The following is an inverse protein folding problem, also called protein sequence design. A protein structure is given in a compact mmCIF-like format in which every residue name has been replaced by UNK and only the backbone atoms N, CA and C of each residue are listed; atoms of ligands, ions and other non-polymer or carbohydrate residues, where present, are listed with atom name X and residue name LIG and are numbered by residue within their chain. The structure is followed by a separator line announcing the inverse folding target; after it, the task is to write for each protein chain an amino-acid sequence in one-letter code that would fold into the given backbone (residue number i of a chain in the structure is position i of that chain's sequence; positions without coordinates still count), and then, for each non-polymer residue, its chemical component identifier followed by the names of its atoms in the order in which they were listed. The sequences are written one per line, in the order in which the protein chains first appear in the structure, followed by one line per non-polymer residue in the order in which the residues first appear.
data_IF_124551994992
#
_entry.id   IF_124551994992
#
_cell.length_a   1.000
_cell.length_b   1.000
_cell.length_c   1.000
_cell.angle_alpha   90.00
_cell.angle_beta   90.00
_cell.angle_gamma   90.00
#
_symmetry.space_group_name_H-M   'P 1'
#
loop_
_entity.id
_entity.type
_entity.pdbx_description
1 polymer ?
#
# COMPACT_ATOMS: atom_id res chain seq x y z
N UNK A 1 -8.00 32.88 -24.31
CA UNK A 1 -8.45 31.68 -24.15
C UNK A 1 -9.58 31.87 -25.51
N UNK A 2 -10.34 30.93 -26.11
CA UNK A 2 -11.58 30.12 -26.01
C UNK A 2 -11.70 29.11 -25.23
N UNK A 3 -12.96 28.84 -24.88
CA UNK A 3 -13.50 27.87 -23.87
C UNK A 3 -14.30 27.09 -24.67
N UNK A 4 -13.83 25.46 -24.65
CA UNK A 4 -14.82 24.58 -24.93
C UNK A 4 -15.64 24.14 -24.10
N UNK A 5 -16.63 23.82 -24.24
CA UNK A 5 -17.93 23.21 -22.94
C UNK A 5 -18.22 21.92 -23.37
N UNK A 6 -18.57 20.55 -23.05
CA UNK A 6 -18.48 19.55 -23.19
C UNK A 6 -19.98 19.53 -22.45
N UNK A 7 -21.01 19.14 -22.63
CA UNK A 7 -22.36 19.46 -22.48
C UNK A 7 -22.87 18.83 -21.07
N UNK A 8 -22.78 17.26 -21.11
CA UNK A 8 -23.54 16.33 -20.21
C UNK A 8 -22.63 14.96 -20.50
N UNK A 9 -22.71 13.95 -19.74
CA UNK A 9 -22.45 12.48 -19.55
C UNK A 9 -22.49 11.91 -20.66
N UNK A 10 -23.20 12.21 -21.82
CA UNK A 10 -23.09 11.60 -23.29
C UNK A 10 -22.75 12.22 -24.46
N UNK A 11 -22.11 13.97 -24.36
CA UNK A 11 -21.37 14.26 -24.54
C UNK A 11 -19.79 14.38 -24.83
N UNK A 12 -19.36 12.65 -24.76
CA UNK A 12 -18.04 12.56 -24.74
C UNK A 12 -17.01 13.19 -26.22
N UNK A 13 -15.61 13.40 -26.08
CA UNK A 13 -15.05 13.79 -27.15
C UNK A 13 -13.65 13.51 -27.13
N UNK A 14 -13.58 12.82 -28.32
CA UNK A 14 -12.13 12.29 -28.92
C UNK A 14 -11.47 13.13 -29.50
N UNK A 15 -9.92 13.29 -29.19
CA UNK A 15 -9.08 14.32 -29.84
C UNK A 15 -7.88 13.30 -30.38
N UNK A 16 -8.22 12.81 -31.65
CA UNK A 16 -7.41 12.58 -32.49
C UNK A 16 -6.27 13.00 -33.19
N UNK A 17 -4.69 12.89 -31.95
CA UNK A 17 -4.11 14.20 -32.37
C UNK A 17 -2.58 13.42 -32.02
N UNK A 18 -1.26 12.98 -32.72
CA UNK A 18 0.11 12.91 -32.23
C UNK A 18 0.53 13.73 -31.43
N UNK A 19 0.58 14.65 -31.69
CA UNK A 19 1.00 15.62 -30.77
C UNK A 19 0.55 17.67 -30.73
N UNK A 20 -0.45 17.89 -30.31
CA UNK A 20 -1.06 18.81 -29.78
C UNK A 20 0.06 19.71 -29.26
N UNK A 21 0.58 20.31 -30.14
CA UNK A 21 1.84 21.48 -28.70
C UNK A 21 0.73 22.90 -28.72
N UNK A 22 0.67 23.37 -27.64
CA UNK A 22 -0.51 24.32 -27.16
C UNK A 22 0.34 25.30 -28.14
N UNK A 23 -0.91 26.08 -28.82
CA UNK A 23 -0.51 27.54 -29.66
C UNK A 23 -0.52 29.03 -28.08
N UNK A 24 0.15 29.99 -28.32
CA UNK A 24 0.68 30.66 -27.57
C UNK A 24 -1.09 31.18 -26.88
N UNK A 25 -2.07 31.31 -27.25
CA UNK A 25 -3.07 31.52 -26.61
C UNK A 25 -4.17 30.16 -26.04
N UNK A 26 -3.56 30.06 -24.88
CA UNK A 26 -4.23 29.13 -23.95
C UNK A 26 -5.75 28.91 -23.99
N UNK A 27 -6.34 27.66 -24.27
CA UNK A 27 -7.68 27.57 -24.11
C UNK A 27 -7.95 27.10 -22.94
N UNK A 28 -9.82 26.65 -23.04
CA UNK A 28 -9.60 26.22 -21.41
C UNK A 28 -11.34 25.07 -21.89
N UNK A 29 -10.74 23.69 -21.26
CA UNK A 29 -11.78 22.92 -21.88
C UNK A 29 -12.68 22.36 -20.33
N UNK A 30 -14.03 22.28 -20.16
CA UNK A 30 -14.64 22.36 -19.62
C UNK A 30 -15.49 20.89 -20.00
N UNK A 31 -14.91 19.83 -18.97
CA UNK A 31 -15.80 18.65 -19.03
C UNK A 31 -17.40 18.04 -18.62
N UNK A 32 -17.79 19.18 -17.35
CA UNK A 32 -18.41 18.75 -16.79
C UNK A 32 -18.26 17.13 -16.28
N UNK A 33 -19.27 16.65 -16.35
CA UNK A 33 -19.35 14.93 -16.40
C UNK A 33 -18.99 13.98 -17.45
N UNK A 34 -18.57 14.74 -18.28
CA UNK A 34 -18.40 14.54 -19.78
C UNK A 34 -16.82 13.47 -20.24
N UNK A 35 -16.65 12.10 -20.96
CA UNK A 35 -15.30 12.04 -20.99
C UNK A 35 -14.76 12.68 -22.35
N UNK A 36 -13.31 12.89 -21.92
CA UNK A 36 -12.23 13.58 -22.69
C UNK A 36 -11.13 12.58 -23.25
N UNK A 37 -10.82 12.30 -24.08
CA UNK A 37 -9.29 11.28 -24.38
C UNK A 37 -9.22 12.12 -25.42
N UNK A 38 -7.44 12.16 -25.16
CA UNK A 38 -6.51 12.53 -26.03
C UNK A 38 -5.67 11.39 -26.67
N UNK A 39 -6.01 11.36 -27.76
CA UNK A 39 -4.85 9.71 -27.89
C UNK A 39 -3.15 9.86 -28.12
N UNK A 40 -2.81 11.12 -28.89
CA UNK A 40 -1.23 11.06 -28.49
C UNK A 40 -1.01 12.18 -27.79
N UNK A 41 0.31 12.17 -27.79
CA UNK A 41 1.22 12.80 -26.65
C UNK A 41 0.81 14.10 -26.09
N UNK A 42 0.27 14.68 -25.17
CA UNK A 42 -0.02 16.30 -24.83
C UNK A 42 0.89 16.48 -23.54
N UNK A 43 0.83 17.71 -24.04
CA UNK A 43 1.47 18.28 -22.83
C UNK A 43 0.27 19.92 -22.53
N UNK A 44 0.50 20.12 -21.48
CA UNK A 44 -0.39 21.11 -20.58
C UNK A 44 0.75 22.53 -20.22
N UNK A 45 1.07 23.01 -21.16
CA UNK A 45 1.82 24.36 -20.74
C UNK A 45 1.35 25.58 -20.22
N UNK A 46 0.07 26.09 -20.30
CA UNK A 46 -0.97 27.14 -20.42
C UNK A 46 -2.46 27.00 -20.27
N UNK A 47 -2.64 25.57 -21.12
CA UNK A 47 -4.30 25.02 -21.09
C UNK A 47 -5.12 24.92 -19.75
N UNK A 48 -6.07 24.89 -19.66
CA UNK A 48 -7.00 24.44 -18.43
C UNK A 48 -7.89 23.76 -18.59
N UNK A 49 -7.76 22.58 -18.11
CA UNK A 49 -8.65 21.10 -17.91
C UNK A 49 -9.65 21.71 -16.76
N UNK A 50 -10.68 21.64 -16.88
CA UNK A 50 -11.60 21.09 -15.58
C UNK A 50 -12.70 20.05 -15.88
N UNK A 51 -13.02 19.50 -14.77
CA UNK A 51 -13.80 18.26 -14.83
C UNK A 51 -14.72 17.84 -13.14
N UNK A 52 -15.73 17.98 -13.49
CA UNK A 52 -16.93 17.55 -12.66
C UNK A 52 -17.55 16.92 -12.74
N UNK A 53 -17.06 15.45 -12.66
CA UNK A 53 -17.04 13.82 -13.12
C UNK A 53 -16.48 13.73 -14.15
N UNK A 54 -16.81 12.10 -14.82
CA UNK A 54 -16.31 11.58 -16.09
C UNK A 54 -14.97 11.24 -15.95
N UNK A 55 -14.44 11.02 -17.31
CA UNK A 55 -13.10 10.64 -17.24
C UNK A 55 -12.19 11.45 -18.23
N UNK A 56 -10.93 11.89 -17.86
CA UNK A 56 -10.14 12.52 -18.43
C UNK A 56 -9.31 11.52 -19.16
N UNK A 57 -8.60 11.20 -20.44
CA UNK A 57 -8.21 10.02 -20.20
C UNK A 57 -7.02 10.65 -21.72
N UNK A 58 -5.56 10.50 -20.87
CA UNK A 58 -4.41 10.71 -21.39
C UNK A 58 -3.84 9.57 -22.34
N UNK A 59 -4.09 8.99 -23.74
CA UNK A 59 -3.89 7.78 -23.74
C UNK A 59 -2.33 7.30 -24.09
N UNK A 60 -1.83 8.52 -24.33
CA UNK A 60 -0.10 8.71 -24.51
C UNK A 60 0.21 9.19 -23.23
N UNK A 61 1.84 9.35 -23.72
CA UNK A 61 2.55 10.25 -22.70
C UNK A 61 2.22 11.93 -22.72
N UNK A 62 2.33 12.17 -21.65
CA UNK A 62 1.90 13.69 -21.32
C UNK A 62 2.60 14.38 -20.07
N UNK A 63 2.07 15.87 -20.40
CA UNK A 63 3.03 16.73 -19.68
C UNK A 63 1.94 18.07 -18.97
N UNK A 64 2.69 18.69 -17.48
CA UNK A 64 2.02 19.74 -16.96
C UNK A 64 2.89 20.52 -16.57
N UNK A 65 3.03 21.51 -16.89
CA UNK A 65 3.97 23.02 -16.80
C UNK A 65 3.96 24.04 -16.61
N UNK A 66 4.93 25.18 -16.68
CA UNK A 66 4.31 26.63 -16.97
C UNK A 66 2.90 26.50 -15.80
N UNK A 67 2.03 27.49 -16.63
CA UNK A 67 0.84 27.92 -16.15
C UNK A 67 -0.18 26.98 -16.34
N UNK A 68 -0.36 25.61 -17.32
CA UNK A 68 -1.06 24.66 -17.24
C UNK A 68 -2.32 24.09 -15.90
N UNK A 69 -2.78 23.81 -16.07
CA UNK A 69 -3.91 23.20 -15.27
C UNK A 69 -5.29 22.26 -15.34
N UNK A 70 -4.66 21.06 -14.67
CA UNK A 70 -6.05 20.21 -15.00
C UNK A 70 -6.20 20.50 -13.48
N UNK A 71 -7.70 20.63 -13.71
CA UNK A 71 -8.68 20.72 -11.92
C UNK A 71 -9.92 19.51 -12.14
N UNK A 72 -9.45 18.44 -11.09
CA UNK A 72 -10.49 17.20 -10.78
C UNK A 72 -11.14 17.64 -9.58
N UNK A 73 -12.25 17.33 -9.72
CA UNK A 73 -13.33 17.10 -8.63
C UNK A 73 -14.94 16.76 -8.69
N UNK A 74 -14.98 16.20 -7.43
CA UNK A 74 -16.73 15.58 -7.13
C UNK A 74 -16.37 14.17 -8.23
N UNK A 75 -15.61 13.22 -8.28
CA UNK A 75 -15.47 12.05 -7.99
C UNK A 75 -14.71 11.61 -10.09
N UNK A 76 -13.98 12.84 -10.66
CA UNK A 76 -13.64 12.79 -11.61
C UNK A 76 -12.58 11.71 -11.84
N UNK A 77 -12.31 10.91 -12.75
CA UNK A 77 -10.79 10.23 -13.10
C UNK A 77 -10.18 11.03 -14.10
N UNK A 78 -8.81 10.71 -13.73
CA UNK A 78 -7.71 11.35 -14.75
C UNK A 78 -7.11 9.93 -15.01
N UNK A 79 -6.96 9.26 -15.90
CA UNK A 79 -6.06 8.24 -16.76
C UNK A 79 -4.85 8.37 -17.55
N UNK A 80 -3.87 7.88 -16.95
CA UNK A 80 -2.89 7.96 -17.90
C UNK A 80 -1.62 6.94 -18.03
N UNK A 81 -2.61 6.80 -19.41
CA UNK A 81 -1.78 5.49 -19.98
C UNK A 81 -0.30 5.64 -20.37
N UNK A 82 0.09 6.57 -20.64
CA UNK A 82 1.20 6.94 -20.56
C UNK A 82 2.26 7.34 -20.16
N UNK A 83 3.48 7.70 -19.87
CA UNK A 83 4.07 8.35 -18.65
C UNK A 83 3.94 10.18 -18.35
N UNK A 84 3.83 10.26 -17.13
CA UNK A 84 3.09 11.87 -17.04
C UNK A 84 4.36 12.63 -16.76
N UNK A 85 4.86 13.56 -17.10
CA UNK A 85 5.32 14.44 -15.96
C UNK A 85 4.63 16.17 -15.66
N UNK A 86 5.07 16.20 -14.71
CA UNK A 86 4.56 17.51 -13.96
C UNK A 86 5.85 18.18 -13.44
N UNK A 87 6.10 19.24 -14.30
CA UNK A 87 7.39 20.26 -14.09
C UNK A 87 7.27 21.39 -13.80
N UNK A 88 5.43 21.83 -13.34
CA UNK A 88 5.57 23.01 -13.51
C UNK A 88 3.47 22.93 -13.26
N UNK A 89 2.78 24.38 -13.51
CA UNK A 89 1.51 24.31 -13.13
C UNK A 89 1.12 23.52 -12.04
N UNK A 90 -0.69 23.06 -12.60
CA UNK A 90 -1.35 22.97 -10.94
C UNK A 90 -1.94 21.55 -11.38
N UNK A 91 -2.03 20.51 -10.61
CA UNK A 91 -3.06 19.15 -10.78
C UNK A 91 -3.53 19.40 -9.29
N UNK A 92 -5.14 19.34 -9.34
CA UNK A 92 -6.23 19.44 -8.28
C UNK A 92 -7.04 17.88 -8.65
N UNK A 93 -6.71 16.92 -7.90
CA UNK A 93 -7.66 15.71 -7.28
C UNK A 93 -8.47 15.89 -6.62
N UNK A 94 -9.27 17.04 -6.51
CA UNK A 94 -10.16 16.89 -4.78
C UNK A 94 -11.02 15.78 -4.96
N UNK A 95 -10.90 14.52 -3.90
CA UNK A 95 -11.59 13.42 -4.70
C UNK A 95 -12.10 12.94 -5.56
N UNK A 96 -10.74 12.95 -6.15
CA UNK A 96 -11.00 11.96 -7.86
C UNK A 96 -9.90 10.88 -7.28
N UNK A 97 -10.37 9.82 -8.57
CA UNK A 97 -9.21 9.37 -8.83
C UNK A 97 -8.50 9.23 -10.04
N UNK A 98 -7.09 9.10 -9.58
CA UNK A 98 -5.84 9.21 -10.60
C UNK A 98 -5.25 7.62 -10.87
N UNK A 99 -6.05 7.14 -12.11
CA UNK A 99 -5.49 5.99 -12.69
C UNK A 99 -4.31 5.94 -13.17
N UNK A 100 -2.96 5.08 -13.43
CA UNK A 100 -1.61 5.32 -13.92
C UNK A 100 -1.75 4.15 -14.28
N UNK A 101 -1.16 3.98 -15.34
CA UNK A 101 -0.62 2.81 -16.29
C UNK A 101 0.77 3.34 -16.72
N UNK A 102 1.67 4.38 -16.89
CA UNK A 102 2.81 4.37 -17.12
C UNK A 102 3.49 5.49 -15.77
N UNK A 103 4.44 5.74 -15.91
CA UNK A 103 5.29 6.63 -14.80
C UNK A 103 5.07 7.76 -14.43
N UNK A 104 4.48 8.06 -13.23
CA UNK A 104 4.38 9.49 -13.05
C UNK A 104 6.02 10.28 -11.95
N UNK A 105 6.29 11.33 -12.89
CA UNK A 105 7.30 11.97 -12.65
C UNK A 105 6.87 13.77 -11.86
N UNK A 106 7.15 14.12 -10.86
CA UNK A 106 6.67 15.13 -10.44
C UNK A 106 7.77 15.77 -9.88
N UNK A 107 8.55 17.05 -10.84
CA UNK A 107 9.81 17.65 -10.52
C UNK A 107 9.51 18.92 -10.02
N UNK A 108 7.92 19.85 -10.40
CA UNK A 108 7.90 21.08 -10.24
C UNK A 108 6.04 20.79 -9.87
N UNK A 109 6.35 22.40 -9.88
CA UNK A 109 4.45 22.23 -9.50
C UNK A 109 3.67 22.48 -8.42
N UNK A 110 2.16 22.71 -8.59
CA UNK A 110 1.35 21.98 -7.45
C UNK A 110 0.96 20.44 -7.60
N UNK A 111 0.92 19.76 -6.58
CA UNK A 111 -0.26 18.13 -6.62
C UNK A 111 -1.33 18.73 -5.27
N UNK A 112 -2.32 18.59 -5.80
CA UNK A 112 -3.32 18.96 -4.53
C UNK A 112 -4.39 17.44 -4.83
N UNK A 113 -3.64 15.91 -4.21
CA UNK A 113 -3.88 14.78 -3.85
C UNK A 113 -4.53 14.47 -3.06
N UNK A 114 -4.20 14.63 -1.53
CA UNK A 114 -4.21 14.04 -0.13
C UNK A 114 -5.88 13.47 -0.21
N UNK A 115 -6.97 14.08 -0.65
CA UNK A 115 -8.25 13.34 -0.72
C UNK A 115 -8.68 12.47 -2.10
N UNK A 116 -7.53 12.09 -2.80
CA UNK A 116 -7.76 10.94 -3.50
C UNK A 116 -7.46 9.91 -3.82
N UNK A 117 -8.32 9.00 -5.15
CA UNK A 117 -7.62 7.49 -4.69
C UNK A 117 -6.63 7.60 -6.07
N UNK A 118 -5.59 7.34 -5.45
CA UNK A 118 -4.52 6.34 -6.99
C UNK A 118 -4.36 4.96 -7.01
N UNK A 119 -4.98 4.62 -8.46
CA UNK A 119 -4.84 3.39 -8.80
C UNK A 119 -4.20 3.20 -9.92
N UNK A 120 -3.60 2.25 -9.85
CA UNK A 120 -2.69 1.78 -10.72
C UNK A 120 -3.61 0.39 -11.68
N UNK A 121 -3.22 1.38 -13.13
CA UNK A 121 -3.64 -0.15 -14.20
C UNK A 121 -2.38 -0.68 -15.00
N UNK A 122 -1.05 -0.41 -13.95
CA UNK A 122 -0.03 -1.08 -14.54
C UNK A 122 1.37 -0.90 -13.60
N UNK A 123 2.35 -1.39 -13.71
CA UNK A 123 3.45 -1.18 -12.67
C UNK A 123 3.82 0.29 -12.86
N UNK A 124 3.90 0.96 -12.12
CA UNK A 124 4.22 2.51 -11.67
C UNK A 124 5.49 2.47 -11.28
N UNK A 125 6.38 3.54 -11.56
CA UNK A 125 7.43 4.28 -10.94
C UNK A 125 6.73 5.69 -10.37
N UNK A 126 7.16 6.03 -9.05
CA UNK A 126 6.24 7.32 -8.76
C UNK A 126 7.57 8.08 -8.18
N UNK A 127 7.90 9.45 -9.13
CA UNK A 127 8.54 10.14 -8.85
C UNK A 127 7.79 11.65 -8.49
N UNK A 128 8.48 12.14 -6.97
CA UNK A 128 8.48 13.59 -6.69
C UNK A 128 8.87 14.42 -5.69
N UNK A 129 9.08 15.37 -6.50
CA UNK A 129 10.42 16.50 -5.55
C UNK A 129 9.89 17.02 -4.12
N UNK A 130 8.57 16.31 -3.84
CA UNK A 130 7.53 17.05 -2.37
C UNK A 130 7.18 15.54 -2.09
N UNK A 131 6.80 15.58 -0.46
CA UNK A 131 5.47 14.19 -0.33
C UNK A 131 4.50 14.36 -0.81
N UNK A 132 4.14 13.02 -1.02
CA UNK A 132 3.16 12.37 -1.93
C UNK A 132 2.06 12.05 -0.87
N UNK A 133 1.15 12.46 -0.92
CA UNK A 133 0.13 12.32 -0.24
C UNK A 133 -1.10 12.23 -1.17
N UNK A 134 -2.09 10.93 -0.68
CA UNK A 134 -3.37 10.58 -1.09
C UNK A 134 -4.35 10.07 -0.09
N UNK A 135 -5.33 9.97 -0.41
CA UNK A 135 -5.88 9.18 0.24
C UNK A 135 -6.61 7.72 0.74
N UNK A 136 -6.18 6.89 -0.52
CA UNK A 136 -6.34 5.82 -0.94
C UNK A 136 -5.24 5.29 -1.82
N UNK A 137 -4.73 4.14 -1.88
CA UNK A 137 -4.20 3.19 -2.74
C UNK A 137 -5.04 2.09 -3.16
N UNK A 138 -5.28 1.87 -4.23
CA UNK A 138 -5.36 0.11 -4.95
C UNK A 138 -4.09 0.21 -6.37
N UNK A 139 -3.54 -1.22 -5.69
CA UNK A 139 -2.55 -1.22 -6.31
C UNK A 139 -3.07 -2.59 -7.89
N UNK A 140 -4.04 -2.70 -7.45
CA UNK A 140 -5.03 -4.20 -8.92
C UNK A 140 -3.69 -5.16 -9.20
N UNK A 141 -2.87 -5.59 -8.05
CA UNK A 141 -2.02 -6.70 -8.58
C UNK A 141 -0.96 -6.11 -9.60
N UNK A 142 -0.67 -5.09 -9.57
CA UNK A 142 0.56 -4.06 -9.92
C UNK A 142 1.17 -3.68 -8.66
N UNK A 143 2.85 -3.33 -9.29
CA UNK A 143 3.95 -2.52 -8.54
C UNK A 143 3.61 -1.15 -8.22
N UNK A 144 3.74 -1.07 -7.24
CA UNK A 144 4.62 0.53 -6.64
C UNK A 144 5.92 0.55 -6.51
N UNK A 145 6.24 1.53 -6.91
CA UNK A 145 7.86 1.85 -6.82
C UNK A 145 8.31 3.16 -6.95
N UNK A 146 9.12 3.56 -6.23
CA UNK A 146 9.78 5.39 -6.23
C UNK A 146 11.05 5.32 -7.14
N UNK A 147 10.70 6.48 -7.67
CA UNK A 147 12.23 6.78 -8.41
C UNK A 147 13.27 7.89 -7.20
N UNK A 148 13.85 7.91 -7.51
CA UNK A 148 14.65 9.09 -6.48
C UNK A 148 14.04 10.74 -6.50
N UNK A 149 14.07 10.99 -5.18
CA UNK A 149 13.90 11.85 -4.24
C UNK A 149 12.45 11.76 -3.71
N UNK A 150 11.72 10.93 -3.98
CA UNK A 150 10.68 10.68 -3.37
C UNK A 150 10.79 10.48 -1.41
N UNK A 151 10.66 11.35 -0.65
CA UNK A 151 10.84 10.85 0.55
C UNK A 151 9.93 10.25 1.41
N UNK A 152 8.60 11.03 0.88
CA UNK A 152 7.74 9.90 1.47
C UNK A 152 5.98 9.85 0.52
N UNK A 153 5.17 8.72 1.33
CA UNK A 153 4.15 8.31 0.75
C UNK A 153 3.25 8.22 1.88
N UNK A 154 2.10 9.60 1.98
CA UNK A 154 1.21 8.91 3.05
C UNK A 154 -0.06 8.73 2.55
N UNK A 155 -0.91 7.54 3.14
CA UNK A 155 -2.04 7.43 3.02
C UNK A 155 -3.01 7.43 4.28
N UNK A 156 -4.02 7.98 3.86
CA UNK A 156 -5.28 8.11 4.91
C UNK A 156 -5.96 7.12 4.97
N UNK A 157 -6.69 6.55 4.25
CA UNK A 157 -7.35 4.99 4.61
C UNK A 157 -5.94 4.25 4.29
N UNK A 158 -7.01 2.86 5.07
CA UNK A 158 -6.58 1.39 4.98
C UNK A 158 -6.12 1.17 3.44
N UNK A 159 -4.67 1.06 3.38
CA UNK A 159 -3.95 -0.27 2.15
C UNK A 159 -4.56 -1.64 2.15
N UNK A 160 -5.30 -1.92 1.37
CA UNK A 160 -5.40 -3.18 0.93
C UNK A 160 -5.04 -4.22 0.34
N UNK A 161 -3.85 -5.18 0.91
CA UNK A 161 -3.19 -6.13 0.08
C UNK A 161 -3.90 -7.10 0.32
N UNK A 162 -4.17 -7.43 -1.31
CA UNK A 162 -5.22 -8.85 -1.40
C UNK A 162 -5.08 -9.69 -2.74
N UNK A 163 -3.57 -9.38 -3.25
CA UNK A 163 -3.07 -9.85 -4.62
C UNK A 163 -1.39 -10.37 -4.78
N UNK A 164 -0.94 -11.62 -5.03
CA UNK A 164 0.28 -11.95 -4.94
C UNK A 164 1.24 -10.85 -5.40
N UNK A 165 0.77 -10.25 -6.37
CA UNK A 165 2.30 -9.13 -7.25
C UNK A 165 1.65 -7.97 -6.80
N UNK A 166 0.71 -7.62 -6.11
CA UNK A 166 0.44 -6.17 -5.84
C UNK A 166 1.17 -6.00 -4.72
N UNK A 167 2.17 -5.23 -4.89
CA UNK A 167 3.13 -4.37 -3.76
C UNK A 167 3.43 -3.27 -4.26
N UNK A 168 3.92 -2.62 -2.84
CA UNK A 168 5.13 -1.09 -2.99
C UNK A 168 6.41 -1.83 -2.79
N UNK A 169 6.87 -1.34 -3.46
CA UNK A 169 8.48 -0.98 -3.69
C UNK A 169 9.67 -0.29 -3.04
N UNK A 170 9.37 -0.21 -1.46
CA UNK A 170 9.41 0.82 -0.30
C UNK A 170 10.96 1.53 -1.02
N UNK A 171 11.98 0.84 -1.35
CA UNK A 171 13.20 1.44 -1.79
C UNK A 171 13.81 2.68 -0.59
N UNK A 172 13.65 3.52 -0.77
CA UNK A 172 14.08 4.56 0.47
C UNK A 172 13.11 5.89 0.68
N UNK A 173 11.98 5.49 0.27
CA UNK A 173 10.51 6.10 0.41
C UNK A 173 10.24 5.44 2.30
N UNK A 174 10.42 6.80 2.79
CA UNK A 174 9.16 6.60 4.28
C UNK A 174 7.51 5.72 3.80
N UNK A 175 7.16 5.22 4.44
CA UNK A 175 5.44 4.59 4.04
C UNK A 175 5.09 4.94 5.49
N UNK A 176 3.95 6.35 4.92
CA UNK A 176 3.08 7.01 6.53
C UNK A 176 1.78 5.85 6.15
N UNK A 177 1.50 5.06 6.40
CA UNK A 177 0.08 4.54 6.46
C UNK A 177 -0.97 4.92 7.78
N UNK A 178 -1.11 5.91 7.55
CA UNK A 178 -1.83 6.30 8.78
C UNK A 178 -3.48 6.04 9.04
N UNK A 179 -3.64 5.09 7.78
CA UNK A 179 -5.32 4.61 7.89
C UNK A 179 -5.13 3.39 7.84
N UNK A 180 -3.91 2.35 8.21
CA UNK A 180 -3.79 1.16 8.12
C UNK A 180 -3.56 0.46 7.26
N UNK A 181 -3.01 -0.81 7.29
CA UNK A 181 -2.75 -1.90 6.12
C UNK A 181 -3.45 -3.34 6.41
N UNK A 182 -4.62 -3.58 5.61
CA UNK A 182 -4.96 -4.66 5.90
C UNK A 182 -4.06 -5.94 4.54
N UNK A 183 -3.31 -6.89 5.16
CA UNK A 183 -2.64 -8.16 4.34
C UNK A 183 -3.70 -9.01 4.25
N UNK A 184 -4.37 -9.40 3.48
CA UNK A 184 -5.83 -10.37 2.87
C UNK A 184 -5.01 -11.40 2.36
N UNK A 185 -5.74 -12.59 2.55
CA UNK A 185 -5.41 -13.57 1.55
C UNK A 185 -4.89 -13.47 -0.20
N UNK A 186 -3.87 -14.02 -0.06
CA UNK A 186 -2.58 -13.66 -1.39
C UNK A 186 -2.30 -12.23 -1.49
N UNK A 187 -2.62 -11.40 -0.57
CA UNK A 187 -1.44 -10.19 -0.41
C UNK A 187 0.01 -10.36 0.26
N UNK A 188 0.48 -9.66 0.46
CA UNK A 188 2.52 -10.16 0.93
C UNK A 188 2.44 -7.99 0.56
N UNK A 189 2.87 -8.01 2.37
CA UNK A 189 3.56 -6.58 2.74
C UNK A 189 5.44 -7.16 3.38
N UNK A 190 5.97 -6.54 2.31
CA UNK A 190 7.09 -7.12 2.41
C UNK A 190 7.91 -5.71 2.74
N UNK A 191 8.32 -5.54 4.16
CA UNK A 191 9.11 -5.07 4.86
C UNK A 191 10.57 -4.44 4.41
N UNK A 192 11.27 -3.65 4.21
CA UNK A 192 12.46 -3.65 4.00
C UNK A 192 13.61 -2.47 5.15
N UNK A 193 12.21 -1.39 5.55
CA UNK A 193 12.39 -0.31 6.27
C UNK A 193 11.30 0.10 7.56
N UNK A 194 11.55 1.11 8.23
CA UNK A 194 10.43 1.16 9.11
C UNK A 194 8.86 1.25 8.14
N UNK A 195 7.83 0.87 8.97
CA UNK A 195 6.80 0.90 8.55
C UNK A 195 5.54 1.91 10.05
N UNK A 196 5.08 3.30 9.63
CA UNK A 196 4.44 3.89 10.26
C UNK A 196 3.04 4.07 9.98
N UNK A 197 2.59 3.62 10.74
CA UNK A 197 0.68 3.14 10.78
C UNK A 197 -0.05 4.10 11.57
N UNK A 198 0.65 5.28 12.34
CA UNK A 198 0.10 6.00 13.07
C UNK A 198 -0.70 5.46 14.43
N UNK A 199 -1.45 5.47 14.57
CA UNK A 199 -2.79 4.86 15.19
C UNK A 199 -3.28 3.57 14.91
N UNK A 200 -3.23 3.28 14.08
CA UNK A 200 -4.00 2.47 12.75
C UNK A 200 -3.58 0.93 13.36
N UNK A 201 -3.57 0.29 13.14
CA UNK A 201 -2.66 -1.07 12.92
C UNK A 201 -2.50 -2.30 11.38
N UNK A 202 -1.16 -2.94 11.87
CA UNK A 202 -1.16 -4.21 10.48
C UNK A 202 -2.29 -5.59 10.84
N UNK A 203 -3.11 -5.16 9.93
CA UNK A 203 -4.17 -6.57 10.09
C UNK A 203 -3.44 -7.57 8.98
N UNK A 204 -3.53 -8.68 9.88
CA UNK A 204 -3.02 -10.06 9.05
C UNK A 204 -4.72 -11.00 8.78
N UNK A 205 -5.37 -10.58 7.88
CA UNK A 205 -6.21 -11.25 7.26
C UNK A 205 -6.23 -12.14 6.38
N UNK A 206 -5.18 -13.25 6.59
CA UNK A 206 -5.43 -14.69 5.48
C UNK A 206 -3.70 -13.99 4.67
N UNK A 207 -2.83 -13.00 4.65
CA UNK A 207 -1.99 -12.56 4.34
C UNK A 207 -0.63 -13.19 4.96
N UNK A 208 0.04 -12.28 4.19
CA UNK A 208 1.92 -12.60 4.51
C UNK A 208 2.53 -11.65 4.69
N UNK A 209 2.89 -11.38 6.17
CA UNK A 209 3.86 -10.11 6.27
C UNK A 209 5.44 -11.04 6.21
N UNK A 210 6.18 -10.15 5.53
CA UNK A 210 7.46 -10.68 5.04
C UNK A 210 8.62 -9.68 5.68
N UNK A 211 9.70 -10.18 6.34
CA UNK A 211 10.55 -9.42 7.29
C UNK A 211 11.48 -9.81 6.36
N UNK A 212 12.14 -8.84 5.58
CA UNK A 212 13.44 -9.12 5.18
C UNK A 212 14.76 -8.99 5.48
N UNK A 213 14.77 -7.79 6.24
CA UNK A 213 15.58 -7.13 7.11
C UNK A 213 15.54 -6.64 8.66
N UNK A 214 16.41 -6.53 9.30
CA UNK A 214 16.05 -6.26 10.75
C UNK A 214 14.94 -5.15 10.64
N UNK A 215 14.03 -5.38 11.37
CA UNK A 215 12.72 -4.11 11.62
C UNK A 215 12.00 -4.12 13.00
N UNK A 216 12.07 -2.85 13.22
CA UNK A 216 11.66 -2.39 14.67
C UNK A 216 9.58 -1.93 13.65
N UNK A 217 8.92 -3.17 14.35
CA UNK A 217 7.51 -2.73 14.23
C UNK A 217 6.67 -2.32 15.56
N UNK A 218 6.77 -1.00 15.36
CA UNK A 218 5.66 0.11 16.94
C UNK A 218 4.43 -0.50 16.46
N UNK A 219 3.50 -0.51 15.42
CA UNK A 219 2.39 -0.90 15.12
C UNK A 219 1.94 -1.92 15.54
N UNK A 220 0.71 -1.83 16.92
CA UNK A 220 0.25 -2.91 16.48
C UNK A 220 -0.52 -3.81 15.62
N UNK A 221 -0.38 -5.52 15.91
CA UNK A 221 -0.85 -6.30 14.95
C UNK A 221 -2.23 -6.41 15.59
N UNK A 222 -3.38 -6.67 14.62
CA UNK A 222 -4.43 -7.20 14.64
C UNK A 222 -4.74 -8.62 13.73
N UNK A 223 -4.60 -9.92 14.21
CA UNK A 223 -4.82 -11.32 13.97
C UNK A 223 -6.56 -11.12 13.25
N UNK A 224 -7.29 -11.32 12.16
CA UNK A 224 -8.46 -12.00 11.81
C UNK A 224 -8.73 -12.87 10.81
N UNK A 225 -7.96 -13.52 10.66
CA UNK A 225 -7.60 -15.03 9.68
C UNK A 225 -6.08 -15.93 9.57
N UNK A 226 -6.26 -17.13 9.55
CA UNK A 226 -5.19 -17.81 9.45
C UNK A 226 -4.21 -16.92 8.48
N UNK A 227 -3.21 -16.64 9.00
CA UNK A 227 -1.74 -15.43 8.25
C UNK A 227 -0.12 -16.12 8.70
N UNK A 228 0.15 -15.65 7.74
CA UNK A 228 1.82 -15.69 8.02
C UNK A 228 2.60 -14.64 8.51
N UNK A 229 3.45 -15.06 9.66
CA UNK A 229 4.72 -13.59 9.28
C UNK A 229 5.99 -14.40 9.45
N UNK A 230 6.64 -13.98 8.05
CA UNK A 230 7.80 -14.99 7.90
C UNK A 230 9.05 -13.80 7.96
N UNK A 231 9.75 -14.60 8.93
CA UNK A 231 11.28 -13.70 8.97
C UNK A 231 12.40 -14.78 8.59
N UNK A 232 12.84 -13.63 7.77
CA UNK A 232 13.99 -14.26 7.11
C UNK A 232 15.59 -15.00 7.72
N UNK A 233 15.90 -16.05 7.53
CA UNK A 233 17.34 -16.44 8.62
C UNK A 233 18.10 -15.14 8.73
N UNK A 234 18.53 -15.13 9.70
CA UNK A 234 19.36 -14.47 10.64
C UNK A 234 18.47 -12.51 11.08
N UNK A 235 17.26 -12.46 10.70
CA UNK A 235 16.88 -11.46 11.02
C UNK A 235 15.79 -11.38 11.89
N UNK A 236 16.22 -10.27 12.40
CA UNK A 236 15.18 -9.42 13.75
C UNK A 236 13.84 -8.96 13.29
N UNK A 237 12.30 -9.03 13.54
CA UNK A 237 11.46 -8.66 13.58
C UNK A 237 11.64 -8.23 15.54
N UNK A 238 11.73 -6.92 16.11
CA UNK A 238 11.35 -6.60 17.30
C UNK A 238 9.60 -5.76 16.69
N UNK A 239 8.77 -6.59 17.59
CA UNK A 239 7.69 -6.08 17.38
C UNK A 239 7.26 -5.36 18.96
N UNK A 240 7.06 -4.02 18.94
CA UNK A 240 6.72 -3.48 20.30
C UNK A 240 5.39 -2.97 20.50
N UNK A 241 4.40 -3.74 19.38
CA UNK A 241 3.30 -3.12 19.89
C UNK A 241 2.51 -3.86 21.06
N UNK A 242 0.82 -4.03 20.93
CA UNK A 242 0.25 -5.03 22.22
C UNK A 242 0.45 -5.91 21.91
N UNK A 243 -0.28 -6.73 22.34
CA UNK A 243 -0.24 -8.50 22.59
C UNK A 243 -0.95 -8.72 21.18
N UNK A 244 -0.53 -9.83 20.25
CA UNK A 244 -1.22 -10.60 19.68
C UNK A 244 -2.31 -11.57 20.04
N UNK A 245 -3.08 -10.74 20.24
CA UNK A 245 -4.45 -12.19 20.16
C UNK A 245 -4.38 -12.85 18.84
N UNK A 246 -4.25 -14.12 19.15
CA UNK A 246 -4.34 -15.10 18.09
C UNK A 246 -5.65 -15.33 17.37
N UNK A 247 -7.15 -15.43 18.22
CA UNK A 247 -7.97 -15.82 18.08
C UNK A 247 -8.34 -17.02 17.94
N UNK A 248 -9.82 -17.45 17.03
CA UNK A 248 -10.17 -18.35 16.80
C UNK A 248 -9.36 -18.92 15.32
N UNK A 249 -7.88 -18.79 14.90
CA UNK A 249 -7.68 -19.04 13.85
C UNK A 249 -6.03 -19.68 13.97
N UNK A 250 -5.16 -19.46 13.11
CA UNK A 250 -3.74 -20.10 13.41
C UNK A 250 -2.79 -19.12 12.35
N UNK A 251 -1.98 -18.47 13.16
CA UNK A 251 -0.88 -17.67 12.89
C UNK A 251 0.38 -18.67 12.68
N UNK A 252 1.21 -18.17 11.50
CA UNK A 252 2.32 -19.22 11.51
C UNK A 252 3.29 -18.34 11.34
N UNK A 253 4.44 -18.39 12.18
CA UNK A 253 5.68 -17.69 12.47
C UNK A 253 7.00 -18.56 11.13
N UNK A 254 7.67 -18.08 10.40
CA UNK A 254 8.40 -19.18 9.69
C UNK A 254 9.68 -18.16 9.55
N UNK A 255 10.44 -18.86 8.97
CA UNK A 255 11.54 -18.34 8.40
C UNK A 255 13.61 -18.40 8.36
N UNK A 256 13.80 -18.88 9.80
CA UNK A 256 14.81 -19.20 10.30
C UNK A 256 15.17 -17.69 10.95
N UNK A 257 14.57 -16.37 11.39
CA UNK A 257 14.60 -15.30 12.06
C UNK A 257 14.33 -15.39 13.28
N UNK A 258 14.46 -14.14 14.07
CA UNK A 258 14.10 -14.06 15.44
C UNK A 258 12.75 -13.03 15.59
N UNK A 259 11.86 -13.41 16.16
CA UNK A 259 10.34 -12.59 16.66
C UNK A 259 10.57 -12.14 18.10
N UNK A 260 10.93 -10.82 18.04
CA UNK A 260 11.39 -10.34 19.84
C UNK A 260 10.28 -9.26 20.10
N UNK A 261 9.79 -10.00 20.95
CA UNK A 261 8.23 -9.09 21.75
C UNK A 261 8.22 -9.39 22.98
N UNK A 262 8.05 -8.24 23.42
CA UNK A 262 7.97 -7.42 24.75
C UNK A 262 5.84 -7.80 25.67
N UNK A 263 5.22 -7.68 24.74
CA UNK A 263 4.11 -8.15 24.66
C UNK A 263 3.68 -9.63 24.21
N UNK A 264 2.91 -10.28 24.80
CA UNK A 264 3.01 -12.06 24.09
C UNK A 264 2.00 -11.81 22.98
N UNK A 265 2.39 -13.41 22.06
CA UNK A 265 1.53 -13.89 21.39
C UNK A 265 0.48 -14.52 22.01
N UNK A 266 -0.32 -14.49 21.84
CA UNK A 266 -1.58 -14.97 23.08
C UNK A 266 -2.48 -15.73 22.81
N UNK A 267 -2.64 -17.19 22.91
CA UNK A 267 -3.26 -18.08 22.75
C UNK A 267 -5.09 -17.59 23.59
N UNK A 268 -5.52 -16.92 23.09
CA UNK A 268 -6.94 -16.56 24.19
C UNK A 268 -7.74 -17.17 23.31
N UNK A 269 -8.28 -18.24 22.59
CA UNK A 269 -9.14 -19.07 22.78
C UNK A 269 -9.30 -20.10 21.91
N UNK A 270 -10.41 -21.06 22.18
CA UNK A 270 -10.15 -22.54 21.71
C UNK A 270 -9.83 -23.06 20.57
N UNK A 271 -9.38 -21.92 19.58
CA UNK A 271 -9.34 -22.11 18.66
C UNK A 271 -7.72 -21.85 17.55
N UNK A 272 -7.20 -21.15 19.22
CA UNK A 272 -6.07 -20.82 18.29
C UNK A 272 -5.13 -21.40 18.02
N UNK A 273 -4.42 -21.28 17.44
CA UNK A 273 -3.16 -22.27 16.70
C UNK A 273 -2.16 -21.24 16.85
N UNK A 274 -0.54 -21.62 16.81
CA UNK A 274 0.35 -20.94 16.61
C UNK A 274 1.40 -21.86 16.03
N UNK A 275 1.94 -21.82 14.76
CA UNK A 275 2.30 -23.29 13.82
C UNK A 275 3.93 -22.15 13.70
N UNK A 276 5.52 -22.65 14.51
CA UNK A 276 6.54 -22.41 14.61
C UNK A 276 7.14 -22.90 13.55
N UNK A 277 8.36 -22.68 12.83
CA UNK A 277 8.96 -23.14 11.56
C UNK A 277 10.39 -22.48 11.69
N UNK A 278 11.48 -23.34 12.66
CA UNK A 278 12.64 -22.36 12.59
C UNK A 278 13.00 -21.22 13.22
N UNK A 279 11.77 -20.79 14.03
CA UNK A 279 11.94 -19.23 14.64
C UNK A 279 12.66 -19.38 16.11
N UNK A 280 12.95 -18.32 16.43
CA UNK A 280 13.34 -18.35 18.12
C UNK A 280 12.29 -16.94 18.10
N UNK A 281 11.09 -17.42 19.00
CA UNK A 281 10.59 -16.16 19.54
C UNK A 281 10.49 -15.98 21.05
N UNK A 282 10.41 -14.29 21.35
CA UNK A 282 10.09 -14.08 22.62
C UNK A 282 9.48 -14.55 23.90
N UNK A 283 8.01 -14.34 23.54
CA UNK A 283 7.16 -14.38 24.91
C UNK A 283 5.71 -14.44 23.91
N UNK A 284 5.81 -15.93 24.53
CA UNK A 284 4.43 -16.50 24.36
C UNK A 284 3.37 -16.93 25.71
N UNK A 285 2.33 -16.40 25.58
CA UNK A 285 1.23 -16.97 26.64
C UNK A 285 -0.04 -17.68 26.37
N UNK A 286 -0.55 -18.00 27.11
CA UNK A 286 -2.00 -18.77 27.13
C UNK A 286 -2.71 -17.96 27.99
N UNK A 287 -4.44 -18.03 27.57
CA UNK A 287 -5.04 -17.05 27.88
C UNK A 287 -6.68 -17.84 27.52
N UNK A 288 -6.42 -19.02 27.41
CA UNK A 288 -7.75 -20.22 27.02
C UNK A 288 -7.29 -21.43 26.91
N UNK A 289 -7.96 -21.83 27.09
CA UNK A 289 -7.53 -23.44 26.44
C UNK A 289 -7.78 -23.02 25.02
N UNK A 290 -6.76 -23.79 23.69
CA UNK A 290 -6.26 -23.72 22.40
C UNK A 290 -6.27 -25.21 21.69
N UNK A 291 -5.81 -24.95 20.41
CA UNK A 291 -4.76 -25.64 19.67
C UNK A 291 -4.00 -25.97 20.04
N UNK A 292 -2.91 -24.99 20.40
CA UNK A 292 -1.78 -25.03 20.80
C UNK A 292 -0.67 -24.66 19.82
N UNK A 293 0.59 -25.27 20.22
CA UNK A 293 1.96 -24.75 19.14
C UNK A 293 2.22 -26.27 18.35
N UNK A 294 1.71 -26.11 17.46
CA UNK A 294 2.58 -27.33 15.94
C UNK A 294 4.04 -26.19 15.76
N UNK A 295 5.12 -27.15 15.74
CA UNK A 295 6.39 -27.50 15.62
C UNK A 295 7.18 -27.64 14.38
N UNK A 296 6.95 -27.42 13.40
CA UNK A 296 7.58 -28.14 12.39
C UNK A 296 9.09 -28.23 11.58
N UNK A 297 9.51 -26.96 12.29
CA UNK A 297 10.91 -27.35 12.31
C UNK A 297 11.46 -26.63 13.66
N UNK A 298 12.70 -27.12 14.15
CA UNK A 298 13.42 -26.82 15.74
C UNK A 298 13.36 -25.10 15.52
N UNK A 299 12.44 -24.72 16.75
CA UNK A 299 11.66 -23.57 16.96
C UNK A 299 12.48 -23.60 18.49
N UNK A 300 12.87 -21.79 19.24
CA UNK A 300 12.52 -21.68 20.17
C UNK A 300 12.00 -20.69 20.91
N UNK A 301 11.85 -20.67 22.28
CA UNK A 301 10.73 -19.92 22.68
C UNK A 301 11.31 -19.33 23.93
N UNK A 302 11.56 -17.91 24.12
CA UNK A 302 12.65 -17.94 25.23
C UNK A 302 11.62 -17.62 26.60
N UNK A 303 10.36 -17.13 26.42
CA UNK A 303 9.19 -17.38 28.00
C UNK A 303 8.18 -17.80 27.50
N UNK A 304 7.78 -19.12 27.20
CA UNK A 304 6.42 -19.51 27.36
C UNK A 304 5.47 -20.05 28.74
N UNK A 305 4.40 -18.95 28.97
CA UNK A 305 3.71 -19.09 29.99
C UNK A 305 2.53 -20.00 29.66
N UNK A 306 2.20 -20.84 30.62
CA UNK A 306 1.47 -21.68 30.37
C UNK A 306 0.07 -22.15 31.44
N UNK A 307 -0.77 -21.33 31.36
CA UNK A 307 -2.20 -21.36 32.42
C UNK A 307 -3.43 -21.77 31.74
N UNK A 308 -3.16 -22.36 30.78
CA UNK A 308 -4.51 -23.29 30.03
C UNK A 308 -4.19 -24.41 29.42
N UNK A 309 -4.78 -25.42 28.75
CA UNK A 309 -4.58 -26.47 28.46
C UNK A 309 -4.39 -25.98 26.79
N UNK A 310 -2.75 -26.50 26.51
CA UNK A 310 -2.28 -26.24 25.40
C UNK A 310 -1.16 -27.19 25.00
N UNK A 311 -1.90 -27.56 24.08
CA UNK A 311 -1.37 -28.96 23.15
C UNK A 311 0.14 -28.65 22.18
N UNK A 312 1.10 -29.42 22.89
CA UNK A 312 1.94 -29.36 21.49
C UNK A 312 2.72 -30.54 21.00
N UNK A 313 2.70 -29.77 19.54
CA UNK A 313 2.90 -30.82 18.72
C UNK A 313 4.49 -30.89 18.14
N UNK A 314 5.16 -31.48 17.85
CA UNK A 314 6.40 -31.34 17.35
C UNK A 314 6.74 -32.48 16.70
N UNK A 315 7.27 -31.83 15.05
CA UNK A 315 7.32 -32.89 14.45
C UNK A 315 8.59 -33.91 14.21
N UNK A 316 8.86 -35.02 13.34
CA UNK A 316 9.58 -35.73 13.62
C UNK A 316 11.02 -35.59 13.81
N UNK A 317 12.41 -35.39 14.16
CA UNK A 317 13.62 -34.98 14.58
C UNK A 317 13.52 -33.05 14.74
N UNK A 318 13.05 -32.87 15.22
CA UNK A 318 12.39 -31.50 15.56
C UNK A 318 12.39 -31.38 16.93
N UNK A 319 13.14 -30.15 17.32
CA UNK A 319 13.09 -29.80 18.74
C UNK A 319 12.19 -28.22 19.31
N UNK A 320 11.26 -28.43 20.22
CA UNK A 320 11.17 -26.96 21.21
C UNK A 320 11.77 -27.13 21.98
N UNK A 321 12.17 -25.71 22.14
CA UNK A 321 13.18 -25.61 23.20
C UNK A 321 12.56 -24.13 24.27
N UNK A 322 12.87 -23.79 25.16
CA UNK A 322 12.68 -22.56 25.98
C UNK A 322 12.32 -22.76 27.21
N UNK A 323 12.55 -21.70 28.45
CA UNK A 323 11.63 -21.92 29.50
C UNK A 323 10.09 -21.86 29.40
N UNK A 324 9.57 -22.94 30.07
CA UNK A 324 7.97 -23.08 30.16
C UNK A 324 7.79 -22.92 31.41
N UNK A 325 6.74 -22.41 31.72
CA UNK A 325 6.10 -21.96 33.34
C UNK A 325 5.20 -21.84 33.40
#
# INVERSE_FOLDING_TARGET
GKTLTLGSTYTDLTIENSAPTEGGSAGTFQMQGADLTWTGVTAFSAAKVYSAGGTLTLASGSSLSSTGLIDLSNGSTLVLNGAFGQSGGELTAANATLETAGDFSKTGGTLTSNNATFKLNGNVTASSNTPLSFKALTLNNNVLSFGAQTDNLTLTEELTLNDPNGRIEQGSTALQLNGGVSIDSGGVLRLTDVLNTGSSKVKLNGGLLAIDNDTTLASSILHLAASTIEIAQTKTLTYEGASIEIGASALSIIGGGNFTNTNPLELDHGQSQLNLSGIFANYIRTDSNSLGISVDNSSTVNDFSVEHVTPVSISPNQSFNGLIE
#
